data_IF_606438921104
#
_entry.id   IF_606438921104
#
_cell.length_a   1.000
_cell.length_b   1.000
_cell.length_c   1.000
_cell.angle_alpha   90.00
_cell.angle_beta   90.00
_cell.angle_gamma   90.00
#
_symmetry.space_group_name_H-M   'P 1'
#
loop_
_entity.id
_entity.type
_entity.pdbx_description
1 polymer ?
#
# COMPACT_ATOMS: atom_id res chain seq x y z
N UNK A 1 -28.08 8.76 -32.14
CA UNK A 1 -27.85 8.84 -30.78
C UNK A 1 -27.37 7.39 -30.77
N UNK A 2 -25.80 7.68 -30.27
CA UNK A 2 -25.82 6.48 -30.27
C UNK A 2 -25.90 5.50 -28.99
N UNK A 3 -25.88 4.34 -28.91
CA UNK A 3 -26.46 3.47 -27.80
C UNK A 3 -25.32 3.72 -26.36
N UNK A 4 -26.49 4.14 -24.89
CA UNK A 4 -25.64 4.19 -23.81
C UNK A 4 -25.02 3.01 -23.70
N UNK A 5 -24.64 1.62 -24.16
CA UNK A 5 -23.61 1.13 -23.50
C UNK A 5 -22.26 0.96 -24.62
N UNK A 6 -22.08 1.94 -25.37
CA UNK A 6 -20.82 2.67 -25.91
C UNK A 6 -19.73 3.22 -24.68
N UNK A 7 -21.22 4.36 -24.16
CA UNK A 7 -20.41 5.24 -23.23
C UNK A 7 -19.98 4.80 -21.34
N UNK A 8 -20.73 3.49 -21.37
CA UNK A 8 -19.95 2.97 -20.76
C UNK A 8 -18.89 1.96 -20.34
N UNK A 9 -18.12 1.82 -21.43
CA UNK A 9 -17.17 0.31 -21.97
C UNK A 9 -16.17 1.45 -21.38
N UNK A 10 -16.05 2.69 -21.69
CA UNK A 10 -14.89 3.82 -21.79
C UNK A 10 -14.50 4.44 -20.46
N UNK A 11 -15.44 4.39 -19.42
CA UNK A 11 -15.71 5.07 -18.15
C UNK A 11 -14.03 4.70 -17.16
N UNK A 12 -14.21 3.42 -17.43
CA UNK A 12 -13.57 2.32 -16.50
C UNK A 12 -12.19 2.23 -16.10
N UNK A 13 -11.66 3.04 -17.23
CA UNK A 13 -10.67 3.58 -17.53
C UNK A 13 -9.70 4.94 -16.81
N UNK A 14 -10.78 5.67 -17.70
CA UNK A 14 -10.74 7.45 -17.26
C UNK A 14 -10.65 7.37 -15.89
N UNK A 15 -11.99 6.48 -15.29
CA UNK A 15 -12.25 6.47 -14.05
C UNK A 15 -11.28 6.92 -12.70
N UNK A 16 -10.55 5.62 -13.16
CA UNK A 16 -9.38 5.44 -11.90
C UNK A 16 -8.36 6.70 -11.96
N UNK A 17 -8.10 7.26 -13.72
CA UNK A 17 -6.90 8.14 -13.61
C UNK A 17 -7.37 9.61 -12.85
N UNK A 18 -8.80 10.20 -13.12
CA UNK A 18 -9.34 10.79 -12.60
C UNK A 18 -9.23 11.02 -10.99
N UNK A 19 -10.16 10.10 -10.71
CA UNK A 19 -10.05 9.73 -8.98
C UNK A 19 -8.59 10.24 -8.54
N UNK A 20 -7.40 9.04 -9.28
CA UNK A 20 -5.93 9.26 -8.99
C UNK A 20 -5.83 10.73 -8.86
N UNK A 21 -5.81 11.27 -10.42
CA UNK A 21 -4.61 12.89 -10.01
C UNK A 21 -5.92 13.50 -8.85
N UNK A 22 -7.52 13.79 -8.21
CA UNK A 22 -7.64 14.11 -7.65
C UNK A 22 -6.97 14.03 -6.76
N UNK A 23 -6.43 12.77 -5.86
CA UNK A 23 -5.78 11.98 -4.92
C UNK A 23 -4.45 12.44 -5.07
N UNK A 24 -3.85 12.95 -5.82
CA UNK A 24 -2.70 12.98 -6.38
C UNK A 24 -1.46 12.08 -6.22
N UNK A 25 -2.30 10.66 -6.90
CA UNK A 25 -2.00 9.47 -7.08
C UNK A 25 -0.82 9.39 -7.65
N UNK A 26 0.70 9.46 -8.43
CA UNK A 26 1.16 9.57 -8.90
C UNK A 26 0.80 8.11 -10.17
N UNK A 27 1.23 6.75 -9.40
CA UNK A 27 0.44 5.54 -10.30
C UNK A 27 0.24 5.63 -10.98
N UNK A 28 -1.33 6.49 -10.15
CA UNK A 28 -2.65 6.24 -11.51
C UNK A 28 -2.77 7.04 -12.31
N UNK A 29 -1.95 8.22 -12.45
CA UNK A 29 -1.93 9.22 -13.20
C UNK A 29 -1.22 8.67 -14.61
N UNK A 30 0.24 7.34 -14.22
CA UNK A 30 0.50 7.19 -14.93
C UNK A 30 0.16 6.20 -15.65
N UNK A 31 -0.64 5.16 -15.24
CA UNK A 31 -0.93 3.57 -15.79
C UNK A 31 -2.18 3.84 -16.35
N UNK A 32 -2.47 4.42 -17.60
CA UNK A 32 -3.45 4.01 -18.20
C UNK A 32 -4.63 3.24 -18.72
N UNK A 33 -4.16 2.08 -18.15
CA UNK A 33 -4.75 0.90 -18.13
C UNK A 33 -5.26 0.21 -17.11
N UNK A 34 -5.53 0.67 -15.91
CA UNK A 34 -6.01 -0.22 -14.75
C UNK A 34 -6.99 -0.10 -14.67
N UNK A 35 -7.35 -1.33 -14.59
CA UNK A 35 -9.18 -1.41 -14.53
C UNK A 35 -9.79 -1.33 -12.85
N UNK A 36 -10.75 -0.99 -13.33
CA UNK A 36 -11.22 -0.54 -11.86
C UNK A 36 -13.10 -0.98 -12.27
N UNK A 37 -13.82 -1.53 -10.53
CA UNK A 37 -15.22 -1.54 -10.61
C UNK A 37 -15.56 -0.96 -9.61
N UNK A 38 -16.68 -0.18 -9.95
CA UNK A 38 -17.16 0.79 -8.48
C UNK A 38 -17.14 0.10 -7.41
N UNK A 39 -17.05 0.33 -5.99
CA UNK A 39 -17.52 -0.28 -4.74
C UNK A 39 -19.36 0.18 -4.78
N UNK A 40 -20.15 -0.86 -4.36
CA UNK A 40 -21.32 -0.55 -3.97
C UNK A 40 -21.29 0.28 -2.14
N UNK A 41 -22.10 0.86 -2.07
CA UNK A 41 -21.98 1.55 -0.88
C UNK A 41 -22.14 0.89 0.55
N UNK A 42 -22.28 -0.54 1.09
CA UNK A 42 -21.82 -1.59 1.61
C UNK A 42 -20.27 -1.70 1.36
N UNK A 43 -19.99 -1.74 0.59
CA UNK A 43 -18.37 -2.09 0.58
C UNK A 43 -18.04 -0.68 0.70
N UNK A 44 -18.26 0.15 0.48
CA UNK A 44 -17.27 1.63 0.83
C UNK A 44 -18.15 1.60 2.91
N UNK A 45 -18.90 1.20 3.40
CA UNK A 45 -18.91 1.30 4.55
C UNK A 45 -18.11 0.34 5.18
N UNK A 46 -17.92 -1.02 4.97
CA UNK A 46 -16.71 -1.94 5.29
C UNK A 46 -15.64 -1.28 5.53
N UNK A 47 -15.36 -0.61 4.54
CA UNK A 47 -13.83 -0.06 4.45
C UNK A 47 -13.64 0.86 5.31
N UNK A 48 -14.56 1.60 5.83
CA UNK A 48 -14.73 3.02 6.29
C UNK A 48 -14.25 2.53 7.75
N UNK A 49 -15.06 1.26 8.07
CA UNK A 49 -15.37 1.32 9.27
C UNK A 49 -14.22 0.30 9.83
N UNK A 50 -12.89 -0.21 8.85
CA UNK A 50 -11.88 -0.81 8.96
C UNK A 50 -11.15 0.32 9.11
N UNK A 51 -10.77 1.27 8.21
CA UNK A 51 -10.40 2.43 8.65
C UNK A 51 -9.89 2.79 9.69
N UNK A 52 -11.28 3.60 10.01
CA UNK A 52 -11.40 4.31 11.47
C UNK A 52 -10.98 3.25 12.67
N UNK A 53 -11.75 1.82 12.45
CA UNK A 53 -11.25 0.76 13.59
C UNK A 53 -9.51 0.75 13.66
N UNK A 54 -8.49 0.77 12.58
CA UNK A 54 -7.24 0.56 12.70
C UNK A 54 -7.26 2.25 13.23
N UNK A 55 -7.88 3.52 12.82
CA UNK A 55 -7.37 4.41 13.69
C UNK A 55 -7.40 4.49 15.23
N UNK A 56 -8.63 4.08 15.72
CA UNK A 56 -8.61 3.93 16.79
C UNK A 56 -7.47 2.95 17.54
N UNK A 57 -6.89 2.41 16.53
CA UNK A 57 -6.22 1.09 17.46
C UNK A 57 -4.90 2.05 17.36
N UNK A 58 -4.58 2.95 16.20
CA UNK A 58 -3.13 3.87 15.95
C UNK A 58 -3.06 5.01 17.04
N UNK A 59 -4.26 5.77 17.25
CA UNK A 59 -4.79 6.24 18.65
C UNK A 59 -3.73 6.12 19.82
N UNK A 60 -4.24 5.08 20.29
CA UNK A 60 -3.62 4.35 21.47
C UNK A 60 -1.79 4.63 21.24
N UNK A 61 -1.41 4.37 20.30
CA UNK A 61 0.37 4.57 19.74
C UNK A 61 0.61 5.90 19.54
N UNK A 62 -0.09 6.44 18.92
CA UNK A 62 -0.17 8.35 18.20
C UNK A 62 -1.23 8.92 17.60
N UNK A 63 -1.93 9.49 18.24
CA UNK A 63 -3.34 10.34 17.27
C UNK A 63 -2.74 10.97 16.19
N UNK A 64 -1.15 11.08 16.08
CA UNK A 64 -1.01 11.83 14.32
C UNK A 64 -0.91 10.90 13.44
N UNK A 65 -0.50 9.59 13.73
CA UNK A 65 -0.68 7.93 13.17
C UNK A 65 -1.97 7.85 13.14
N UNK A 66 -3.30 7.80 13.98
CA UNK A 66 -4.78 7.41 13.32
C UNK A 66 -4.93 8.89 12.75
N UNK A 67 -4.48 10.16 12.70
CA UNK A 67 -5.30 10.91 11.72
C UNK A 67 -4.64 10.63 10.38
N UNK A 68 -3.80 9.93 9.71
CA UNK A 68 -2.81 9.60 8.56
C UNK A 68 -3.77 8.54 8.07
N UNK A 69 -4.41 7.88 9.18
CA UNK A 69 -5.89 6.68 8.47
C UNK A 69 -7.15 7.48 8.23
N UNK A 70 -7.08 8.98 9.06
CA UNK A 70 -8.53 9.61 8.87
C UNK A 70 -8.38 10.13 6.98
N UNK A 71 -7.50 10.64 7.54
CA UNK A 71 -7.28 11.46 5.71
C UNK A 71 -6.98 10.64 4.25
N UNK A 72 -6.20 9.42 4.62
CA UNK A 72 -6.57 8.58 3.59
C UNK A 72 -7.99 8.16 3.16
N UNK A 73 -9.05 8.23 4.23
CA UNK A 73 -10.61 7.77 3.95
C UNK A 73 -10.64 9.26 3.00
N UNK A 74 -10.50 10.63 3.73
CA UNK A 74 -11.10 11.88 2.82
C UNK A 74 -10.66 11.83 1.96
N UNK A 75 -9.23 11.28 1.67
CA UNK A 75 -8.73 11.31 0.36
C UNK A 75 -9.34 10.37 -1.27
N UNK A 76 -10.01 9.48 -0.30
CA UNK A 76 -10.80 8.03 -0.88
C UNK A 76 -9.70 7.28 -1.75
N UNK A 77 -8.29 7.43 -1.71
CA UNK A 77 -7.70 6.48 -1.77
C UNK A 77 -7.95 4.93 -1.42
N UNK A 78 -8.34 4.60 -0.25
CA UNK A 78 -8.48 3.84 0.12
C UNK A 78 -9.73 2.42 -0.80
N UNK A 79 -10.74 3.58 -1.04
CA UNK A 79 -11.94 3.08 -2.04
C UNK A 79 -11.44 2.92 -3.48
N UNK A 80 -10.53 3.58 -3.96
CA UNK A 80 -9.92 3.43 -5.05
C UNK A 80 -8.83 1.80 -4.93
N UNK A 81 -8.04 1.73 -4.36
CA UNK A 81 -7.67 0.71 -3.93
C UNK A 81 -8.08 -0.29 -4.29
N UNK A 82 -9.16 -0.91 -3.27
CA UNK A 82 -10.34 -1.94 -2.99
C UNK A 82 -10.81 -2.07 -4.74
N UNK A 83 -11.43 -1.08 -5.19
CA UNK A 83 -12.05 -0.92 -6.50
C UNK A 83 -11.27 -1.19 -7.49
N UNK A 84 -9.79 -1.29 -7.85
CA UNK A 84 -8.67 -1.33 -8.70
C UNK A 84 -8.67 -2.88 -8.66
N UNK A 85 -8.46 -3.75 -7.36
CA UNK A 85 -8.77 -4.98 -7.50
C UNK A 85 -10.14 -5.81 -7.84
N UNK A 86 -10.97 -5.06 -7.15
CA UNK A 86 -12.25 -5.53 -7.86
C UNK A 86 -12.18 -5.56 -9.49
N UNK A 87 -12.12 -4.67 -9.95
CA UNK A 87 -11.66 -4.28 -11.81
C UNK A 87 -10.82 -5.45 -12.10
N UNK A 88 -9.68 -5.44 -11.69
CA UNK A 88 -8.98 -6.69 -11.79
C UNK A 88 -9.38 -8.48 -11.74
N UNK A 89 -10.43 -8.68 -10.61
CA UNK A 89 -10.84 -9.78 -10.54
C UNK A 89 -12.35 -9.37 -11.43
N UNK A 90 -12.63 -9.93 -12.25
CA UNK A 90 -13.52 -9.82 -12.82
C UNK A 90 -14.76 -10.99 -12.61
N UNK A 91 -15.60 -10.42 -11.81
CA UNK A 91 -16.76 -11.71 -11.04
C UNK A 91 -16.22 -12.11 -9.80
N UNK A 92 -15.27 -11.84 -8.81
CA UNK A 92 -15.49 -11.32 -7.55
C UNK A 92 -16.39 -11.06 -7.50
N UNK A 93 -16.90 -11.84 -6.25
CA UNK A 93 -17.95 -11.36 -5.33
C UNK A 93 -17.48 -9.87 -4.76
N UNK A 94 -18.58 -9.66 -3.51
CA UNK A 94 -18.50 -8.39 -3.03
C UNK A 94 -17.65 -8.57 -1.54
N UNK A 95 -16.55 -7.13 -0.91
CA UNK A 95 -16.25 -7.53 0.21
C UNK A 95 -17.46 -7.61 1.09
N UNK A 96 -17.61 -8.84 2.57
CA UNK A 96 -18.96 -8.75 3.16
C UNK A 96 -18.25 -8.83 4.26
N UNK A 97 -19.24 -9.07 4.97
CA UNK A 97 -18.64 -9.02 6.98
C UNK A 97 -18.84 -7.51 7.79
N UNK A 98 -18.27 -7.51 8.65
CA UNK A 98 -18.14 -6.59 9.81
C UNK A 98 -17.25 -5.90 9.39
N UNK A 99 -16.00 -6.74 8.83
CA UNK A 99 -14.70 -6.17 8.61
C UNK A 99 -14.01 -6.87 7.62
N UNK A 100 -13.12 -6.61 7.25
CA UNK A 100 -12.21 -6.90 5.53
C UNK A 100 -11.47 -8.25 6.46
N UNK A 101 -11.55 -8.83 7.35
CA UNK A 101 -10.56 -10.03 7.73
C UNK A 101 -11.84 -10.71 8.06
N UNK A 102 -13.14 -10.47 8.78
CA UNK A 102 -13.64 -11.94 9.25
C UNK A 102 -14.95 -12.32 8.23
N UNK A 103 -14.36 -11.91 6.76
CA UNK A 103 -15.30 -12.10 5.46
C UNK A 103 -14.95 -13.86 4.97
N UNK A 104 -16.52 -14.30 4.76
CA UNK A 104 -16.41 -15.48 4.42
C UNK A 104 -16.31 -15.58 2.53
N UNK A 105 -16.35 -14.25 2.10
CA UNK A 105 -16.43 -13.76 0.69
C UNK A 105 -15.01 -13.86 -0.10
N UNK A 106 -15.08 -13.75 -1.38
CA UNK A 106 -14.25 -14.18 -1.98
C UNK A 106 -13.17 -12.85 -1.99
N UNK A 107 -13.36 -11.09 -1.94
CA UNK A 107 -12.61 -10.36 -1.75
C UNK A 107 -12.50 -10.25 -0.23
N UNK A 108 -11.16 -9.77 -0.14
CA UNK A 108 -11.27 -9.40 1.62
C UNK A 108 -9.88 -8.18 1.56
N UNK A 109 -9.42 -7.76 3.00
CA UNK A 109 -8.76 -6.87 3.09
C UNK A 109 -7.86 -7.21 4.44
N UNK A 110 -6.58 -6.71 4.79
CA UNK A 110 -6.12 -6.83 5.86
C UNK A 110 -5.09 -5.44 6.29
N UNK A 111 -4.37 -5.37 7.46
CA UNK A 111 -3.35 -4.82 7.55
C UNK A 111 -1.83 -5.10 6.96
N UNK A 112 -1.51 -4.18 6.25
CA UNK A 112 -0.07 -4.11 5.71
C UNK A 112 0.87 -4.94 6.49
N UNK A 113 1.36 -6.42 5.97
CA UNK A 113 2.51 -6.62 6.78
C UNK A 113 3.85 -6.76 6.36
N UNK A 114 5.03 -7.08 6.90
CA UNK A 114 6.16 -6.96 5.54
C UNK A 114 6.00 -8.32 4.90
N UNK A 115 5.52 -9.43 5.72
CA UNK A 115 5.52 -10.37 4.74
C UNK A 115 4.91 -10.49 3.31
N UNK A 116 4.09 -9.34 3.02
CA UNK A 116 3.25 -9.05 1.56
C UNK A 116 4.46 -8.54 0.64
N UNK A 117 5.60 -7.88 1.28
CA UNK A 117 6.52 -7.06 0.45
C UNK A 117 7.70 -7.90 -0.28
N UNK A 118 7.68 -9.49 0.51
CA UNK A 118 8.52 -10.63 -0.75
C UNK A 118 10.02 -10.56 0.23
N UNK A 119 9.77 -10.61 1.54
CA UNK A 119 11.54 -10.37 2.08
C UNK A 119 11.98 -11.76 1.93
N UNK A 120 12.93 -11.64 1.05
CA UNK A 120 13.74 -12.64 0.76
C UNK A 120 14.93 -12.87 1.73
N UNK A 121 15.62 -13.32 2.21
CA UNK A 121 16.45 -13.87 3.05
C UNK A 121 17.75 -12.44 3.53
N UNK A 122 17.26 -11.80 4.91
CA UNK A 122 18.02 -10.49 4.63
C UNK A 122 17.24 -9.63 5.66
N UNK A 123 16.07 -9.36 5.70
CA UNK A 123 14.91 -8.66 6.63
C UNK A 123 14.30 -9.38 7.41
N UNK A 124 15.34 -9.31 8.93
CA UNK A 124 14.14 -9.81 9.84
C UNK A 124 13.05 -9.41 10.51
N UNK A 125 12.08 -9.95 10.38
CA UNK A 125 10.46 -9.71 10.99
C UNK A 125 10.40 -10.05 12.74
N UNK A 126 10.44 -8.73 13.48
CA UNK A 126 10.06 -9.18 14.51
C UNK A 126 8.87 -9.32 15.22
N UNK A 127 8.95 -10.58 15.45
CA UNK A 127 7.43 -11.17 15.94
C UNK A 127 6.81 -10.14 17.54
N UNK A 128 5.55 -10.20 17.43
CA UNK A 128 4.24 -9.20 17.90
C UNK A 128 4.73 -7.93 17.38
N UNK A 129 5.97 -7.12 17.06
CA UNK A 129 5.74 -5.61 16.34
C UNK A 129 5.71 -5.44 15.16
N UNK A 130 5.68 -6.99 14.21
CA UNK A 130 5.85 -6.40 12.51
C UNK A 130 7.08 -6.02 12.24
N UNK A 131 7.78 -4.73 12.70
CA UNK A 131 8.81 -4.22 12.93
C UNK A 131 9.55 -5.30 11.90
N UNK A 132 10.09 -4.81 9.94
CA UNK A 132 11.32 -4.89 9.15
C UNK A 132 12.08 -4.33 9.26
N UNK A 133 13.31 -5.09 9.93
CA UNK A 133 15.08 -5.04 10.11
C UNK A 133 15.38 -4.95 8.60
N UNK A 134 16.08 -4.13 7.93
CA UNK A 134 17.22 -4.14 7.21
C UNK A 134 18.34 -3.16 7.16
N UNK A 135 19.18 -3.28 7.28
CA UNK A 135 20.90 -3.18 6.91
C UNK A 135 20.90 -1.45 5.70
N UNK A 136 21.04 -1.01 6.38
CA UNK A 136 21.52 -0.09 4.71
C UNK A 136 22.74 0.60 4.93
N UNK A 137 23.30 1.33 3.82
CA UNK A 137 24.41 1.86 3.31
C UNK A 137 24.33 3.43 2.99
N UNK A 138 25.00 4.01 3.54
CA UNK A 138 24.77 5.81 3.18
C UNK A 138 25.09 5.84 1.91
N UNK A 139 24.26 6.35 0.72
CA UNK A 139 24.83 7.09 -0.37
C UNK A 139 24.95 6.14 -1.18
N UNK A 140 24.27 4.85 -0.84
CA UNK A 140 23.39 3.93 -1.48
C UNK A 140 22.43 3.86 -2.28
N UNK A 141 21.97 3.78 -3.41
CA UNK A 141 20.54 3.43 -3.49
C UNK A 141 19.64 2.25 -3.33
N UNK A 142 19.07 2.11 -2.63
CA UNK A 142 18.31 0.96 -1.57
C UNK A 142 17.01 0.68 -2.15
N UNK A 143 16.29 -0.75 -2.07
CA UNK A 143 15.09 -0.63 -2.04
C UNK A 143 14.37 -1.17 -0.80
N UNK A 144 13.59 -0.47 -0.29
CA UNK A 144 12.48 -1.19 0.69
C UNK A 144 12.13 -2.65 0.43
N UNK A 145 11.09 -2.14 -0.86
CA UNK A 145 10.64 -3.57 -1.50
C UNK A 145 10.92 -3.85 -2.97
N UNK A 146 10.82 -4.58 -3.27
CA UNK A 146 11.23 -6.10 -2.60
C UNK A 146 12.99 -5.87 -1.75
N UNK A 147 13.76 -6.64 -1.08
CA UNK A 147 14.68 -6.09 -0.55
C UNK A 147 15.92 -6.72 -1.22
N UNK A 148 15.81 -7.46 -2.56
CA UNK A 148 16.71 -7.73 -3.58
C UNK A 148 16.69 -6.42 -4.29
N UNK A 149 17.75 -5.61 -4.62
CA UNK A 149 17.78 -4.42 -5.40
C UNK A 149 17.59 -5.08 -7.09
N UNK A 150 17.91 -6.38 -7.38
CA UNK A 150 17.89 -6.59 -8.95
C UNK A 150 16.22 -6.86 -9.20
N UNK A 151 15.24 -7.20 -8.16
CA UNK A 151 14.00 -7.16 -8.89
C UNK A 151 13.08 -6.58 -8.55
N UNK A 152 12.22 -6.49 -9.25
CA UNK A 152 10.49 -6.02 -8.99
C UNK A 152 9.78 -7.09 -8.03
N UNK A 153 8.83 -6.21 -6.94
CA UNK A 153 8.09 -6.74 -6.43
C UNK A 153 6.69 -7.04 -6.99
N UNK A 154 6.42 -7.85 -7.01
CA UNK A 154 4.73 -7.77 -7.97
C UNK A 154 4.01 -8.78 -6.55
N UNK A 155 2.87 -8.34 -6.17
CA UNK A 155 1.80 -9.02 -5.16
C UNK A 155 1.60 -10.70 -5.54
N UNK A 156 1.33 -11.24 -6.85
CA UNK A 156 0.80 -12.06 -7.75
C UNK A 156 0.69 -12.13 -8.74
N UNK A 157 0.87 -12.49 -9.85
CA UNK A 157 0.38 -13.31 -11.22
C UNK A 157 -0.93 -13.78 -11.81
N UNK A 158 -0.97 -15.00 -10.65
CA UNK A 158 -1.56 -15.79 -10.57
C UNK A 158 -3.07 -15.57 -10.35
N UNK A 159 -3.74 -15.66 -11.44
CA UNK A 159 -5.29 -15.46 -11.18
C UNK A 159 -5.95 -16.32 -9.78
N UNK A 160 -6.82 -16.04 -9.44
CA UNK A 160 -7.40 -16.56 -7.90
C UNK A 160 -6.82 -16.23 -6.76
N UNK A 161 -5.41 -15.36 -7.19
CA UNK A 161 -4.64 -14.77 -6.14
C UNK A 161 -4.20 -13.65 -6.37
N UNK A 162 -4.77 -12.84 -6.36
CA UNK A 162 -4.94 -11.40 -6.42
C UNK A 162 -4.41 -10.61 -5.79
N UNK A 163 -3.85 -9.43 -5.51
CA UNK A 163 -3.72 -8.23 -4.74
C UNK A 163 -3.26 -7.11 -4.39
N UNK A 164 -3.93 -6.29 -4.22
CA UNK A 164 -3.83 -4.61 -4.06
C UNK A 164 -2.97 -4.44 -2.73
N UNK A 165 -2.06 -3.98 -2.93
CA UNK A 165 -1.45 -2.98 -2.01
C UNK A 165 -1.70 -1.48 -1.78
N UNK A 166 -2.27 -0.72 -0.77
CA UNK A 166 -2.01 0.21 -0.65
C UNK A 166 -1.33 0.72 0.78
N UNK A 167 -0.23 1.32 0.24
CA UNK A 167 0.94 1.63 1.42
C UNK A 167 0.51 3.42 1.41
N UNK A 168 -0.07 3.80 3.04
CA UNK A 168 -0.39 4.92 3.81
C UNK A 168 0.44 5.45 4.19
N UNK A 169 1.81 4.53 4.80
CA UNK A 169 2.99 5.29 5.67
C UNK A 169 4.14 4.54 5.88
N UNK A 170 5.18 4.86 5.84
CA UNK A 170 6.07 3.86 6.90
C UNK A 170 6.57 4.79 8.10
N UNK A 171 6.50 4.39 9.39
CA UNK A 171 7.07 4.94 10.26
C UNK A 171 8.04 3.91 10.88
N UNK A 172 9.18 4.97 11.66
CA UNK A 172 10.01 4.54 12.47
C UNK A 172 9.69 4.71 13.91
N UNK A 173 10.05 3.78 15.04
CA UNK A 173 10.19 4.31 16.44
C UNK A 173 11.44 4.48 17.30
N UNK A 174 11.53 5.19 17.62
CA UNK A 174 13.24 5.72 18.72
C UNK A 174 14.41 5.90 17.78
N UNK A 175 14.34 5.92 16.31
CA UNK A 175 15.23 5.93 15.25
C UNK A 175 14.65 6.54 14.59
N UNK A 176 15.71 7.86 14.14
CA UNK A 176 15.26 8.63 12.92
C UNK A 176 15.38 7.81 11.34
N UNK A 177 14.29 8.30 10.55
CA UNK A 177 14.34 7.54 9.29
C UNK A 177 15.87 7.89 9.22
N UNK A 178 16.66 6.75 8.12
CA UNK A 178 17.67 6.87 7.19
C UNK A 178 18.00 7.74 5.97
N UNK A 179 16.54 7.80 5.24
CA UNK A 179 16.50 8.52 4.00
C UNK A 179 15.14 9.17 4.25
N UNK A 180 15.22 10.20 3.45
CA UNK A 180 14.02 11.20 3.08
C UNK A 180 13.70 10.83 1.41
N UNK A 181 14.63 10.55 0.79
CA UNK A 181 14.58 10.82 -0.86
C UNK A 181 13.98 9.38 -1.17
N UNK A 182 13.34 9.26 -1.76
CA UNK A 182 12.12 7.90 -2.26
C UNK A 182 11.94 7.65 -3.65
N UNK A 183 11.95 6.96 -4.56
CA UNK A 183 11.84 6.82 -5.92
C UNK A 183 10.84 5.69 -6.05
N UNK A 184 9.99 5.70 -6.53
CA UNK A 184 9.00 4.41 -6.73
C UNK A 184 9.50 4.02 -8.28
N UNK A 185 10.05 3.27 -8.64
CA UNK A 185 10.12 2.70 -9.81
C UNK A 185 9.45 1.13 -10.40
N UNK A 186 8.43 1.31 -11.30
CA UNK A 186 7.60 0.49 -12.14
C UNK A 186 8.41 0.46 -13.84
N UNK A 187 8.27 -0.63 -14.37
CA UNK A 187 9.71 -0.68 -15.35
C UNK A 187 8.56 -0.07 -17.19
N UNK A 188 7.38 0.26 -16.63
CA UNK A 188 7.06 0.71 -17.85
C UNK A 188 6.13 1.96 -16.99
N UNK A 189 6.71 2.76 -16.30
CA UNK A 189 6.55 4.33 -15.98
C UNK A 189 7.77 4.69 -15.22
N UNK A 190 7.61 5.58 -16.06
CA UNK A 190 9.21 6.94 -15.18
C UNK A 190 8.37 7.90 -13.82
N UNK A 191 8.51 7.49 -12.50
CA UNK A 191 8.68 8.51 -12.27
C UNK A 191 8.88 9.26 -11.45
N UNK A 192 9.16 10.54 -10.82
CA UNK A 192 10.43 11.43 -10.40
C UNK A 192 10.62 10.99 -9.15
N UNK A 193 11.82 10.89 -8.65
CA UNK A 193 12.30 11.00 -7.49
C UNK A 193 11.37 12.05 -6.55
N UNK A 194 11.25 11.67 -5.18
CA UNK A 194 10.47 12.66 -4.39
C UNK A 194 10.90 12.62 -3.20
N UNK A 195 11.06 14.06 -2.19
CA UNK A 195 11.28 13.99 -0.58
C UNK A 195 10.54 13.81 -0.06
N UNK A 196 10.35 12.87 0.97
CA UNK A 196 9.53 13.29 2.10
C UNK A 196 10.45 13.33 3.40
N UNK A 197 10.24 14.69 4.17
CA UNK A 197 10.89 14.70 5.54
C UNK A 197 10.42 14.12 6.22
N UNK A 198 11.28 13.00 7.31
CA UNK A 198 10.63 12.07 7.94
C UNK A 198 9.64 13.51 9.03
N UNK A 199 8.65 13.16 9.41
CA UNK A 199 7.67 14.29 10.36
C UNK A 199 7.65 13.57 11.57
N UNK A 200 8.42 14.36 12.68
CA UNK A 200 8.46 13.77 13.94
C UNK A 200 6.96 14.44 14.18
N UNK A 201 5.91 12.49 14.81
CA UNK A 201 5.13 12.11 14.83
C UNK A 201 4.20 12.60 16.46
N UNK A 202 5.34 11.71 16.97
CA UNK A 202 4.90 12.00 18.47
C UNK A 202 6.14 11.54 19.74
N UNK A 203 5.65 11.91 20.88
CA UNK A 203 6.16 11.49 22.04
C UNK A 203 5.30 10.40 22.62
N UNK A 204 5.94 9.26 22.65
CA UNK A 204 4.75 8.17 23.29
C UNK A 204 4.98 7.85 24.64
N UNK A 205 6.22 8.26 25.40
CA UNK A 205 6.49 7.97 26.60
C UNK A 205 7.57 9.16 26.67
N UNK A 206 8.34 9.62 27.57
CA UNK A 206 9.03 10.91 28.05
C UNK A 206 10.18 11.02 27.35
N UNK A 207 10.64 10.07 26.40
CA UNK A 207 11.83 9.49 25.73
C UNK A 207 11.95 8.97 24.45
N UNK A 208 10.79 8.32 23.99
CA UNK A 208 10.08 7.47 22.68
C UNK A 208 9.33 8.51 21.73
N UNK A 209 10.38 8.49 20.38
CA UNK A 209 9.90 9.31 19.04
C UNK A 209 8.82 8.56 18.16
N UNK A 210 7.80 8.38 17.57
CA UNK A 210 7.57 8.19 16.47
C UNK A 210 7.94 9.10 15.05
N UNK A 211 8.51 8.59 14.35
CA UNK A 211 9.28 9.75 12.71
C UNK A 211 8.06 8.75 11.84
N UNK A 212 7.53 9.69 10.86
CA UNK A 212 6.76 8.95 9.71
C UNK A 212 7.37 9.47 8.38
N UNK A 213 7.19 8.60 7.56
CA UNK A 213 7.40 9.08 5.75
C UNK A 213 6.61 8.95 4.92
N UNK A 214 6.44 9.15 4.13
CA UNK A 214 5.59 9.29 3.09
C UNK A 214 3.49 9.05 3.37
N UNK A 215 3.07 9.75 3.60
CA UNK A 215 2.04 10.17 4.18
C UNK A 215 1.32 11.11 3.13
N UNK A 216 1.80 11.73 2.06
CA UNK A 216 0.78 12.76 0.71
C UNK A 216 0.92 11.80 -0.25
N UNK A 217 1.88 10.65 -0.48
CA UNK A 217 2.15 10.29 -2.17
C UNK A 217 1.41 9.11 -2.04
N UNK A 218 1.04 8.28 -1.05
CA UNK A 218 0.49 7.23 -1.37
C UNK A 218 0.26 6.09 -2.13
N UNK A 219 1.30 5.04 -1.89
CA UNK A 219 1.88 4.31 -3.05
C UNK A 219 0.63 3.09 -2.96
N UNK A 220 0.09 2.52 -4.20
CA UNK A 220 -0.74 1.47 -4.44
C UNK A 220 0.16 0.71 -5.50
N UNK A 221 0.31 -0.59 -5.16
CA UNK A 221 0.99 -2.01 -5.65
C UNK A 221 -0.61 -2.84 -6.26
N UNK A 222 -0.29 -3.20 -7.11
CA UNK A 222 -1.46 -3.74 -8.47
C UNK A 222 -1.01 -5.13 -9.11
N UNK A 223 -1.80 -5.55 -9.18
CA UNK A 223 -1.54 -6.92 -9.35
C UNK A 223 -1.03 -8.22 -11.00
N UNK A 224 -1.72 -7.04 -12.07
CA UNK A 224 -0.90 -7.12 -13.13
C UNK A 224 -0.13 -6.20 -13.78
N UNK A 225 1.07 -6.46 -14.10
CA UNK A 225 2.26 -5.67 -14.43
C UNK A 225 3.03 -6.33 -14.72
N UNK A 226 3.91 -5.22 -14.21
CA UNK A 226 5.33 -5.41 -14.83
C UNK A 226 6.27 -5.15 -13.17
N UNK A 227 5.48 -5.38 -12.25
CA UNK A 227 5.81 -5.43 -10.32
C UNK A 227 6.81 -3.98 -10.28
N UNK A 228 6.45 -3.98 -9.46
CA UNK A 228 7.22 -2.07 -8.95
C UNK A 228 8.31 -2.25 -7.94
N UNK A 229 8.80 -1.16 -7.28
CA UNK A 229 9.98 -1.35 -6.46
C UNK A 229 10.16 0.38 -5.43
N UNK A 230 10.33 0.58 -4.13
CA UNK A 230 10.16 1.46 -3.65
C UNK A 230 11.93 1.70 -3.32
N UNK A 231 12.47 2.75 -4.01
CA UNK A 231 13.72 2.94 -3.29
C UNK A 231 13.88 3.81 -2.47
N UNK A 232 14.66 3.89 -1.58
CA UNK A 232 15.39 5.05 -0.79
C UNK A 232 16.50 5.28 -1.06
N UNK A 233 17.54 6.60 -0.83
CA UNK A 233 18.64 7.07 -0.85
C UNK A 233 19.15 7.00 0.58
N UNK A 234 19.38 6.07 1.39
CA UNK A 234 19.91 6.46 2.89
C UNK A 234 21.11 7.87 3.10
N UNK A 235 21.20 8.27 4.14
CA UNK A 235 22.32 9.04 4.70
C UNK A 235 23.12 8.87 5.69
N UNK A 236 22.86 7.79 6.65
CA UNK A 236 23.36 7.17 7.40
C UNK A 236 22.77 5.68 7.03
N UNK A 237 24.46 5.00 7.31
CA UNK A 237 24.17 3.38 7.34
C UNK A 237 24.01 2.73 8.80
N UNK A 238 22.91 2.11 8.80
CA UNK A 238 23.02 1.07 9.99
C UNK A 238 21.52 0.17 9.85
N UNK A 239 21.66 -0.80 10.55
CA UNK A 239 20.45 -1.17 10.76
C UNK A 239 19.03 -0.70 11.59
N UNK A 240 18.34 -0.28 10.50
CA UNK A 240 16.72 0.13 11.21
C UNK A 240 15.79 -0.74 11.38
N UNK A 241 14.07 -0.50 12.29
CA UNK A 241 13.60 -0.72 11.81
C UNK A 241 12.44 -0.14 11.19
N UNK A 242 11.64 -0.38 10.56
CA UNK A 242 10.58 0.13 9.17
C UNK A 242 9.15 -0.56 9.84
N UNK A 243 7.83 0.16 10.13
CA UNK A 243 6.67 -0.30 9.99
C UNK A 243 5.86 0.30 9.05
N UNK A 244 5.54 -0.66 7.99
CA UNK A 244 4.66 -0.09 7.37
C UNK A 244 3.30 -0.05 7.64
N UNK A 245 2.91 1.13 7.23
CA UNK A 245 1.36 1.51 7.52
C UNK A 245 0.24 1.44 6.55
N UNK A 246 -0.81 0.44 5.91
CA UNK A 246 -1.61 0.19 4.94
C UNK A 246 -2.41 -0.54 5.04
N UNK A 247 -3.22 -0.96 3.99
CA UNK A 247 -4.09 -2.28 3.71
C UNK A 247 -3.73 -2.75 2.43
N UNK A 248 -3.75 -4.44 2.80
CA UNK A 248 -3.52 -5.13 1.60
C UNK A 248 -5.30 -6.15 1.44
N UNK A 249 -5.66 -5.26 -0.03
CA UNK A 249 -7.01 -5.56 -0.19
C UNK A 249 -6.49 -6.80 -1.38
N UNK A 250 -7.59 -8.55 -1.14
CA UNK A 250 -7.11 -9.47 -2.24
C UNK A 250 -8.09 -10.20 -2.37
N UNK A 251 -7.96 -11.40 -3.20
CA UNK A 251 -8.92 -12.62 -3.25
C UNK A 251 -8.49 -13.41 -2.20
N UNK A 252 -9.50 -14.24 -1.76
CA UNK A 252 -9.88 -15.10 -0.50
C UNK A 252 -8.81 -16.14 -0.85
N UNK A 253 -8.19 -16.96 -1.94
CA UNK A 253 -7.09 -17.55 -1.93
C UNK A 253 -5.63 -17.30 -1.93
N UNK A 254 -5.78 -15.97 -2.29
CA UNK A 254 -4.30 -15.18 -1.83
C UNK A 254 -3.76 -15.89 -0.70
N UNK A 255 -5.09 -15.95 0.40
CA UNK A 255 -4.61 -15.63 2.17
C UNK A 255 -3.97 -17.00 2.11
N UNK A 256 -4.55 -18.36 1.69
CA UNK A 256 -4.39 -19.53 1.73
C UNK A 256 -2.77 -20.24 1.66
N UNK A 257 -2.00 -19.15 1.22
CA UNK A 257 -0.68 -19.94 0.70
C UNK A 257 0.49 -18.85 1.41
N UNK A 258 1.20 -19.33 2.39
CA UNK A 258 1.76 -18.29 3.00
C UNK A 258 3.04 -17.76 2.88
N UNK A 259 3.36 -18.66 1.21
CA UNK A 259 4.33 -18.03 0.32
C UNK A 259 4.05 -16.96 -0.27
N UNK A 260 4.24 -15.84 -0.09
CA UNK A 260 4.31 -13.99 -0.16
C UNK A 260 5.45 -13.85 -0.85
N UNK A 261 5.39 -13.98 -2.06
CA UNK A 261 6.02 -13.33 -3.65
C UNK A 261 6.60 -14.37 -4.38
N UNK A 262 6.29 -13.75 -5.75
CA UNK A 262 6.86 -14.38 -7.30
C UNK A 262 8.11 -13.25 -6.95
N UNK A 263 9.35 -13.27 -7.44
CA UNK A 263 10.82 -12.51 -7.26
C UNK A 263 10.60 -12.79 -8.80
N UNK A 264 10.55 -11.53 -9.73
CA UNK A 264 10.32 -11.56 -10.68
C UNK A 264 12.03 -11.21 -11.46
#
# INVERSE_FOLDING_TARGET
MPAIEEVMAEVGVQGAYVEGKKAKLNLLVARKDVKYRRLTGHEEEIITDYFEMMARRYKEISPKLADLWLRALETRVPFLAAAILKGYVAGAGDFSGDRLDDSTSDLKGRHVLPQDFGYAGGTNIEEGTGAAYKTFTAGTKETLFPVDNTKYYLPSTTAGKRCVILLIGIYTVDKKPMGNQFHFEAPEVPYDPFVEPPTVVESIEEDRLIYTMLTERYIILVPEGSGSRLWVMPFVSDTRPWHFMGVAFFEREYSKELAWASLI
#
